data_IF_735668772420
#
_entry.id   IF_735668772420
#
_cell.length_a   1.000
_cell.length_b   1.000
_cell.length_c   1.000
_cell.angle_alpha   90.00
_cell.angle_beta   90.00
_cell.angle_gamma   90.00
#
_symmetry.space_group_name_H-M   'P 1'
#
loop_
_entity.id
_entity.type
_entity.pdbx_description
1 polymer ?
#
# COMPACT_ATOMS: atom_id res chain seq x y z
N UNK A 1 0.07 -15.23 -7.91
CA UNK A 1 1.26 -14.75 -8.01
C UNK A 1 1.02 -14.03 -6.23
N UNK A 2 2.20 -14.03 -5.22
CA UNK A 2 1.58 -13.61 -3.72
C UNK A 2 2.58 -12.18 -3.69
N UNK A 3 2.09 -11.06 -3.19
CA UNK A 3 2.45 -9.64 -2.77
C UNK A 3 3.76 -9.50 -2.91
N UNK A 4 4.44 -10.71 -2.45
CA UNK A 4 6.13 -10.59 -2.22
C UNK A 4 6.39 -10.52 -2.90
N UNK A 5 6.36 -11.84 -4.02
CA UNK A 5 7.11 -11.90 -5.08
C UNK A 5 6.93 -11.68 -6.82
N UNK A 6 5.70 -10.36 -6.02
CA UNK A 6 5.57 -9.73 -7.55
C UNK A 6 6.12 -8.08 -6.93
N UNK A 7 6.29 -7.87 -5.58
CA UNK A 7 7.02 -6.23 -5.57
C UNK A 7 8.25 -6.82 -5.57
N UNK A 8 9.54 -8.32 -5.69
CA UNK A 8 10.26 -8.58 -5.67
C UNK A 8 10.68 -8.82 -7.10
N UNK A 9 10.13 -9.17 -7.68
CA UNK A 9 10.23 -9.35 -9.01
C UNK A 9 10.02 -8.12 -9.82
N UNK A 10 8.87 -7.24 -10.01
CA UNK A 10 8.79 -6.07 -10.22
C UNK A 10 10.16 -5.31 -10.23
N UNK A 11 10.48 -4.75 -8.92
CA UNK A 11 11.51 -3.80 -7.76
C UNK A 11 13.19 -4.25 -8.91
N UNK A 12 12.75 -5.20 -9.97
CA UNK A 12 14.50 -4.97 -10.56
C UNK A 12 15.30 -5.14 -9.11
N UNK A 13 15.42 -6.04 -7.98
CA UNK A 13 16.36 -5.50 -6.59
C UNK A 13 16.34 -4.67 -5.69
N UNK A 14 15.79 -3.65 -6.00
CA UNK A 14 15.36 -2.75 -5.20
C UNK A 14 14.90 -3.46 -3.66
N UNK A 15 13.81 -4.13 -4.06
CA UNK A 15 13.21 -4.96 -3.28
C UNK A 15 13.80 -7.11 -3.24
N UNK A 16 14.19 -7.18 -2.35
CA UNK A 16 14.65 -8.89 -2.21
C UNK A 16 14.05 -9.19 -0.70
N UNK A 17 14.06 -10.99 -0.77
CA UNK A 17 13.31 -11.29 0.21
C UNK A 17 14.62 -11.20 2.07
N UNK A 18 15.44 -10.04 1.53
CA UNK A 18 16.41 -9.35 2.85
C UNK A 18 15.47 -8.18 3.54
N UNK A 19 14.67 -7.88 2.37
CA UNK A 19 14.30 -6.14 2.97
C UNK A 19 12.67 -5.81 2.66
N UNK A 20 12.35 -7.20 2.55
CA UNK A 20 10.78 -6.68 1.82
C UNK A 20 9.79 -6.71 3.38
N UNK A 21 10.01 -7.29 4.11
CA UNK A 21 9.35 -6.68 5.21
C UNK A 21 9.22 -5.46 5.89
N UNK A 22 10.60 -4.98 6.04
CA UNK A 22 11.17 -3.50 5.83
C UNK A 22 10.12 -2.30 4.66
N UNK A 23 10.00 -3.11 3.39
CA UNK A 23 9.10 -2.32 2.51
C UNK A 23 7.73 -2.32 3.03
N UNK A 24 6.85 -3.25 3.28
CA UNK A 24 5.87 -3.96 3.56
C UNK A 24 5.59 -2.85 4.52
N UNK A 25 6.11 -3.09 5.66
CA UNK A 25 5.89 -2.14 6.74
C UNK A 25 6.07 -0.23 6.48
N UNK A 26 6.63 -0.05 5.45
CA UNK A 26 6.80 1.16 5.29
C UNK A 26 6.01 1.65 3.98
N UNK A 27 5.92 0.44 2.53
CA UNK A 27 4.55 0.97 2.66
C UNK A 27 3.02 0.87 3.20
N UNK A 28 2.82 -0.18 4.16
CA UNK A 28 1.58 0.03 4.61
C UNK A 28 1.43 1.86 5.81
N UNK A 29 2.75 2.24 6.31
CA UNK A 29 2.72 3.31 6.51
C UNK A 29 2.48 4.59 5.88
N UNK A 30 2.69 4.11 4.23
CA UNK A 30 2.51 5.38 3.72
C UNK A 30 1.01 5.21 3.26
N UNK A 31 0.35 4.44 2.80
CA UNK A 31 -1.02 4.00 2.84
C UNK A 31 -1.80 4.59 3.79
N UNK A 32 -1.04 4.24 5.38
CA UNK A 32 -2.04 4.67 6.13
C UNK A 32 -2.39 6.14 6.26
N UNK A 33 -0.79 6.93 6.30
CA UNK A 33 -1.17 8.23 6.71
C UNK A 33 -1.42 9.38 5.35
N UNK A 34 -1.88 8.69 4.58
CA UNK A 34 -2.73 8.92 3.00
C UNK A 34 -3.95 8.43 3.10
N UNK A 35 -4.37 7.78 4.09
CA UNK A 35 -6.03 7.39 4.43
C UNK A 35 -6.67 8.40 4.97
N UNK A 36 -7.74 8.77 5.04
CA UNK A 36 -8.98 9.85 5.49
C UNK A 36 -10.05 8.59 6.14
N UNK A 37 -9.66 8.11 7.46
CA UNK A 37 -10.60 7.46 8.03
C UNK A 37 -11.79 7.53 8.22
N UNK A 38 -12.49 8.91 7.61
CA UNK A 38 -13.48 9.01 7.64
C UNK A 38 -14.66 8.48 5.90
N UNK A 39 -13.84 8.12 5.28
CA UNK A 39 -13.94 7.16 4.05
C UNK A 39 -15.22 6.20 4.27
N UNK A 40 -16.09 6.43 3.87
CA UNK A 40 -17.32 5.26 4.50
C UNK A 40 -16.29 3.86 4.19
N UNK A 41 -17.30 3.03 5.08
CA UNK A 41 -17.06 1.19 5.07
C UNK A 41 -17.31 0.71 3.42
N UNK A 42 -16.53 0.04 3.03
CA UNK A 42 -16.45 -0.66 1.48
C UNK A 42 -16.45 0.47 0.34
N UNK A 43 -16.07 1.57 0.53
CA UNK A 43 -15.20 2.49 -0.39
C UNK A 43 -14.18 2.07 -1.12
N UNK A 44 -13.90 2.28 -2.63
CA UNK A 44 -12.83 1.76 -3.44
C UNK A 44 -11.84 3.61 -3.11
N UNK A 45 -10.84 2.58 -3.21
CA UNK A 45 -9.89 4.27 -2.89
C UNK A 45 -8.68 3.27 -3.97
N UNK A 46 -8.52 4.59 -4.45
CA UNK A 46 -6.37 4.47 -5.48
C UNK A 46 -5.78 5.12 -4.39
N UNK A 47 -4.26 4.86 -4.51
CA UNK A 47 -3.24 5.10 -4.27
C UNK A 47 -2.10 5.12 -5.25
N UNK A 48 -1.39 5.97 -5.02
CA UNK A 48 0.18 6.37 -5.91
C UNK A 48 1.02 7.10 -4.68
N UNK A 49 1.94 6.85 -4.51
CA UNK A 49 2.47 6.10 -3.41
C UNK A 49 4.68 6.46 -4.45
N UNK A 50 5.07 7.17 -3.75
CA UNK A 50 6.64 7.18 -4.48
C UNK A 50 7.74 6.75 -3.31
N UNK A 51 7.89 5.75 -3.00
CA UNK A 51 8.98 5.26 -2.00
C UNK A 51 10.16 4.15 -2.35
N UNK A 52 11.33 4.05 -1.81
CA UNK A 52 12.18 3.34 -2.33
C UNK A 52 12.73 3.56 -3.34
N UNK A 53 12.92 4.98 -4.26
CA UNK A 53 13.28 5.09 -5.72
C UNK A 53 12.13 4.64 -6.78
N UNK A 54 10.71 4.23 -6.49
CA UNK A 54 9.70 3.52 -7.31
C UNK A 54 8.26 4.21 -7.40
N UNK A 55 7.53 4.22 -7.59
CA UNK A 55 6.67 4.34 -7.93
C UNK A 55 5.68 4.03 -8.15
N UNK A 56 4.56 3.39 -7.07
CA UNK A 56 3.35 2.28 -6.65
C UNK A 56 2.42 2.92 -6.53
N UNK A 57 1.43 2.39 -7.94
CA UNK A 57 -0.40 2.96 -7.99
C UNK A 57 -1.12 1.35 -7.87
N UNK A 58 -2.00 1.50 -7.35
CA UNK A 58 -3.28 0.41 -6.83
C UNK A 58 -4.26 0.91 -6.32
N UNK A 59 -4.94 0.15 -5.55
CA UNK A 59 -5.93 0.26 -5.29
C UNK A 59 -6.50 -0.36 -3.59
N UNK A 60 -7.27 -0.34 -2.84
CA UNK A 60 -7.71 -0.49 -1.38
C UNK A 60 -9.28 -0.34 -1.35
N UNK A 61 -9.43 -1.07 -0.26
CA UNK A 61 -10.97 -0.93 0.07
C UNK A 61 -10.75 -0.27 1.62
N UNK A 62 -11.47 0.69 1.59
CA UNK A 62 -11.82 1.20 3.00
C UNK A 62 -12.44 0.31 3.92
N UNK A 63 -12.35 0.10 5.14
CA UNK A 63 -13.20 -1.03 5.84
C UNK A 63 -12.98 -0.50 7.14
N UNK A 64 -14.00 -0.30 8.03
CA UNK A 64 -13.96 -0.56 9.32
C UNK A 64 -13.82 -1.81 9.92
N UNK A 65 -12.70 -1.83 11.17
CA UNK A 65 -11.83 -2.75 11.41
C UNK A 65 -12.38 -3.14 12.79
N UNK A 66 -13.89 -2.62 13.20
CA UNK A 66 -14.54 -3.16 14.65
C UNK A 66 -14.27 -2.74 15.63
N UNK A 67 -13.34 -0.88 16.13
CA UNK A 67 -12.92 -0.26 16.44
C UNK A 67 -14.49 0.57 17.12
N UNK A 68 -14.84 -0.22 18.46
CA UNK A 68 -16.60 0.41 19.26
C UNK A 68 -16.69 1.46 19.43
N UNK A 69 -15.09 1.90 19.99
CA UNK A 69 -14.73 3.57 20.62
C UNK A 69 -14.27 4.67 19.30
N UNK A 70 -14.13 3.61 18.06
CA UNK A 70 -14.37 4.66 16.55
C UNK A 70 -15.65 4.28 15.84
N UNK A 71 -16.50 4.08 15.42
CA UNK A 71 -17.34 2.70 15.27
C UNK A 71 -17.41 3.70 13.65
N UNK A 72 -16.61 4.39 13.31
CA UNK A 72 -16.74 5.28 11.73
C UNK A 72 -15.51 5.43 11.32
N UNK A 73 -14.70 5.04 11.62
CA UNK A 73 -13.42 5.11 11.48
C UNK A 73 -12.48 3.95 10.93
N UNK A 74 -12.42 4.19 9.56
CA UNK A 74 -11.92 2.91 8.80
C UNK A 74 -10.19 3.05 8.23
N UNK A 75 -9.99 1.55 7.97
CA UNK A 75 -8.20 1.35 7.65
C UNK A 75 -8.81 1.21 6.23
N UNK A 76 -7.61 1.18 5.47
CA UNK A 76 -7.13 0.59 4.43
C UNK A 76 -7.17 -0.96 4.14
N UNK A 77 -7.62 -1.45 3.40
CA UNK A 77 -7.60 -3.15 3.49
C UNK A 77 -7.75 -3.95 2.13
N UNK A 78 -8.13 -4.98 1.92
CA UNK A 78 -7.73 -5.35 0.60
C UNK A 78 -6.85 -4.83 -0.34
N UNK A 79 -5.48 -4.44 -0.11
CA UNK A 79 -5.09 -3.91 -0.72
C UNK A 79 -3.97 -4.31 -2.45
N UNK A 80 -4.54 -3.84 -3.22
CA UNK A 80 -3.67 -4.58 -4.33
C UNK A 80 -2.32 -3.58 -5.27
N UNK A 81 -1.67 -3.88 -5.87
CA UNK A 81 -1.00 -3.17 -6.57
C UNK A 81 -1.23 -3.31 -8.06
N UNK A 82 -1.50 -2.60 -8.66
CA UNK A 82 -2.10 -2.01 -10.10
C UNK A 82 -0.50 -1.83 -11.25
N UNK A 83 0.09 -1.40 -10.70
CA UNK A 83 1.42 -0.70 -11.02
C UNK A 83 2.74 -0.47 -10.17
N UNK A 84 3.66 -0.97 -10.61
CA UNK A 84 4.80 -0.25 -10.25
C UNK A 84 6.38 0.08 -11.45
N UNK A 85 6.70 1.51 -11.34
CA UNK A 85 7.55 1.73 -11.89
C UNK A 85 8.83 1.86 -11.56
N UNK A 86 9.81 2.17 -11.89
CA UNK A 86 11.11 2.52 -11.01
C UNK A 86 11.48 3.90 -11.70
N UNK A 87 11.81 4.82 -10.84
CA UNK A 87 11.98 6.28 -11.24
C UNK A 87 13.43 6.38 -11.21
N UNK A 88 14.02 6.41 -12.53
CA UNK A 88 15.32 6.49 -12.88
C UNK A 88 16.06 8.00 -12.24
N UNK A 89 16.89 7.83 -10.95
CA UNK A 89 17.19 9.39 -11.62
C UNK A 89 18.39 9.42 -12.08
N UNK A 90 18.13 10.58 -13.19
CA UNK A 90 19.20 10.93 -14.05
C UNK A 90 21.08 11.42 -13.35
#
# INVERSE_FOLDING_TARGET
MSWNDLVIEKSRGIVTEKNIDDFNVAFWCAINNEHNSDIPDGEFCEFAIDMWGMKLKGHYIAEWIGDNDYPNETEPTEIQLDHLEIIKVA
#
